data_IF_385827324694
#
_entry.id   IF_385827324694
#
_cell.length_a   1.000
_cell.length_b   1.000
_cell.length_c   1.000
_cell.angle_alpha   90.00
_cell.angle_beta   90.00
_cell.angle_gamma   90.00
#
_symmetry.space_group_name_H-M   'P 1'
#
loop_
_entity.id
_entity.type
_entity.pdbx_description
1 polymer ?
#
# COMPACT_ATOMS: atom_id res chain seq x y z
N UNK A 1 18.81 7.16 -30.97
CA UNK A 1 19.48 6.82 -29.89
C UNK A 1 19.08 7.52 -28.46
N UNK A 2 19.17 8.90 -28.05
CA UNK A 2 18.93 9.46 -27.02
C UNK A 2 17.61 8.55 -26.01
N UNK A 3 16.60 8.29 -27.21
CA UNK A 3 15.69 8.02 -26.55
C UNK A 3 15.24 6.73 -25.86
N UNK A 4 16.04 5.76 -26.46
CA UNK A 4 16.40 4.37 -25.77
C UNK A 4 17.60 4.31 -24.17
N UNK A 5 18.22 5.81 -24.77
CA UNK A 5 19.02 5.51 -23.66
C UNK A 5 18.53 6.39 -22.02
N UNK A 6 17.62 7.39 -22.15
CA UNK A 6 16.44 8.01 -21.29
C UNK A 6 15.66 6.82 -20.22
N UNK A 7 15.61 5.49 -20.92
CA UNK A 7 14.75 4.61 -20.00
C UNK A 7 15.85 3.97 -18.70
N UNK A 8 17.39 4.44 -18.77
CA UNK A 8 18.24 3.83 -17.61
C UNK A 8 18.02 4.85 -16.85
N UNK A 9 17.92 6.29 -17.27
CA UNK A 9 17.45 7.18 -16.11
C UNK A 9 16.69 7.01 -14.93
N UNK A 10 15.75 6.04 -15.42
CA UNK A 10 14.51 5.30 -14.23
C UNK A 10 15.30 4.23 -13.46
N UNK A 11 16.02 3.59 -14.02
CA UNK A 11 17.27 2.65 -12.89
C UNK A 11 17.74 3.24 -11.44
N UNK A 12 18.02 4.21 -11.27
CA UNK A 12 18.84 4.67 -9.87
C UNK A 12 17.34 5.35 -9.04
N UNK A 13 16.01 5.43 -9.63
CA UNK A 13 14.65 5.61 -8.71
C UNK A 13 14.64 4.41 -8.57
N UNK A 14 14.54 3.06 -9.29
CA UNK A 14 14.27 1.74 -8.64
C UNK A 14 14.96 1.28 -7.53
N UNK A 15 16.01 1.91 -7.79
CA UNK A 15 17.48 1.69 -7.01
C UNK A 15 16.75 2.39 -5.35
N UNK A 16 16.75 3.20 -5.63
CA UNK A 16 16.15 4.19 -4.44
C UNK A 16 14.99 3.80 -3.70
N UNK A 17 13.97 2.74 -4.22
CA UNK A 17 12.95 2.31 -4.04
C UNK A 17 13.43 0.87 -3.01
N UNK A 18 14.68 0.00 -3.69
CA UNK A 18 15.18 -1.20 -2.86
C UNK A 18 15.76 -0.36 -1.32
N UNK A 19 16.46 0.89 -1.60
CA UNK A 19 17.19 1.19 -0.43
C UNK A 19 15.38 1.47 0.80
N UNK A 20 14.66 2.05 -0.05
CA UNK A 20 13.77 2.54 0.93
C UNK A 20 13.41 0.87 1.48
N UNK A 21 12.83 -0.17 1.34
CA UNK A 21 12.60 -1.26 1.48
C UNK A 21 13.69 -1.64 3.03
N UNK A 22 14.82 -1.56 2.76
CA UNK A 22 15.89 -1.86 3.84
C UNK A 22 15.22 -0.62 4.47
N UNK A 23 15.21 0.66 4.59
CA UNK A 23 14.54 1.26 5.91
C UNK A 23 13.68 0.83 6.54
N UNK A 24 12.53 0.15 5.62
CA UNK A 24 10.97 -0.53 5.82
C UNK A 24 11.48 -1.45 7.20
N UNK A 25 12.00 -2.66 6.49
CA UNK A 25 12.69 -3.43 7.43
C UNK A 25 13.46 -3.32 8.62
N UNK A 26 14.30 -2.47 8.50
CA UNK A 26 14.95 -1.65 9.98
C UNK A 26 13.83 -1.14 11.01
N UNK A 27 13.13 -0.48 10.49
CA UNK A 27 11.91 -0.04 11.00
C UNK A 27 11.05 -0.92 11.66
N UNK A 28 10.54 -1.79 10.94
CA UNK A 28 9.61 -3.04 11.34
C UNK A 28 10.58 -3.76 11.82
N UNK A 29 11.89 -3.88 12.23
CA UNK A 29 12.54 -4.90 13.00
C UNK A 29 12.62 -3.60 14.41
N UNK A 30 12.68 -2.76 14.96
CA UNK A 30 12.55 -1.67 16.02
C UNK A 30 11.33 -1.81 16.29
N UNK A 31 10.16 -1.49 15.82
CA UNK A 31 8.83 -1.50 15.85
C UNK A 31 8.44 -2.96 17.06
N UNK A 32 8.81 -4.27 16.31
CA UNK A 32 8.70 -5.72 16.44
C UNK A 32 9.40 -6.09 17.37
N UNK A 33 11.08 -5.14 18.19
CA UNK A 33 11.43 -5.80 19.48
C UNK A 33 11.04 -4.68 20.34
N UNK A 34 10.79 -3.17 20.14
CA UNK A 34 9.76 -2.89 20.92
C UNK A 34 8.46 -2.98 21.92
N UNK A 35 7.67 -4.12 20.70
CA UNK A 35 6.53 -4.55 21.05
C UNK A 35 7.17 -5.72 22.21
N UNK A 36 8.40 -5.99 21.65
CA UNK A 36 7.85 -7.63 22.97
C UNK A 36 8.41 -7.53 24.03
N UNK A 37 8.81 -6.01 24.93
CA UNK A 37 8.20 -6.60 26.12
C UNK A 37 7.27 -6.14 26.69
N UNK A 38 6.14 -5.43 26.01
CA UNK A 38 5.15 -4.57 26.52
C UNK A 38 4.04 -6.11 25.98
N UNK A 39 4.30 -7.38 25.50
CA UNK A 39 3.81 -8.01 25.22
C UNK A 39 3.32 -9.07 26.77
N UNK A 40 3.86 -8.62 27.55
CA UNK A 40 3.47 -9.11 29.48
C UNK A 40 2.85 -8.14 29.80
N UNK A 41 2.99 -6.49 29.54
CA UNK A 41 2.70 -5.47 30.81
C UNK A 41 1.93 -4.40 29.99
N UNK A 42 1.63 -4.74 28.55
CA UNK A 42 1.01 -3.36 28.17
C UNK A 42 -0.50 -3.88 27.76
N UNK A 43 -1.29 -2.55 27.92
CA UNK A 43 -2.71 -2.34 27.68
C UNK A 43 -2.67 -3.21 26.35
N UNK A 44 -4.69 -3.97 26.09
CA UNK A 44 -4.26 -4.75 25.22
C UNK A 44 -4.19 -3.82 23.80
N UNK A 45 -4.78 -2.48 24.01
CA UNK A 45 -5.21 -2.02 22.86
C UNK A 45 -3.91 -0.99 21.98
N UNK A 46 -2.49 -1.21 22.84
CA UNK A 46 -1.21 -0.36 22.71
C UNK A 46 -0.58 -1.44 21.63
N UNK A 47 -1.12 -3.24 22.24
CA UNK A 47 -0.80 -4.32 21.28
C UNK A 47 -0.87 -4.24 20.21
N UNK A 48 -2.29 -3.99 20.28
CA UNK A 48 -3.68 -3.94 18.92
C UNK A 48 -2.98 -3.12 17.57
N UNK A 49 -2.84 -1.84 17.91
CA UNK A 49 -2.29 -1.08 17.76
C UNK A 49 -0.99 -1.18 17.03
N UNK A 50 0.36 -1.41 17.89
CA UNK A 50 1.67 -2.12 17.22
C UNK A 50 1.82 -3.22 16.27
N UNK A 51 0.77 -4.32 16.38
CA UNK A 51 0.59 -5.47 15.40
C UNK A 51 -0.17 -4.35 13.95
N UNK A 52 -0.69 -3.66 13.89
CA UNK A 52 -1.49 -2.90 13.11
C UNK A 52 -0.42 -1.90 12.49
N UNK A 53 0.48 -1.40 13.26
CA UNK A 53 2.14 -1.30 12.45
C UNK A 53 2.82 -1.65 11.65
N UNK A 54 3.07 -2.86 12.04
CA UNK A 54 3.73 -4.17 11.67
C UNK A 54 3.05 -4.46 10.82
N UNK A 55 1.78 -4.83 10.37
CA UNK A 55 1.04 -5.10 9.51
C UNK A 55 1.23 -3.86 8.39
N UNK A 56 0.69 -2.99 8.46
CA UNK A 56 1.10 -1.74 7.82
C UNK A 56 2.31 -1.47 7.08
N UNK A 57 3.38 -1.48 7.85
CA UNK A 57 4.91 -1.57 7.09
C UNK A 57 4.91 -2.82 6.21
N UNK A 58 4.41 -4.00 6.63
CA UNK A 58 4.36 -5.34 5.59
C UNK A 58 3.58 -5.02 4.04
N UNK A 59 2.67 -4.24 4.48
CA UNK A 59 1.51 -3.83 3.19
C UNK A 59 2.48 -2.69 2.27
N UNK A 60 3.27 -2.19 2.79
CA UNK A 60 3.84 -0.92 2.50
C UNK A 60 5.08 -1.53 1.42
N UNK A 61 5.57 -2.41 2.07
CA UNK A 61 7.02 -3.14 1.40
C UNK A 61 6.29 -4.15 0.35
N UNK A 62 5.37 -4.45 0.50
CA UNK A 62 4.91 -5.40 -0.87
C UNK A 62 4.77 -4.41 -1.87
N UNK A 63 3.98 -3.53 -1.44
CA UNK A 63 3.66 -2.63 -2.33
C UNK A 63 5.03 -1.59 -3.65
N UNK A 64 6.00 -1.28 -2.35
CA UNK A 64 7.07 -0.99 -2.99
C UNK A 64 8.12 -2.51 -3.98
N UNK A 65 7.51 -3.83 -3.57
CA UNK A 65 8.31 -5.35 -4.09
C UNK A 65 7.58 -4.75 -4.98
N UNK A 66 6.03 -5.11 -5.39
CA UNK A 66 5.40 -4.86 -6.58
C UNK A 66 5.72 -3.30 -8.07
N UNK A 67 5.58 -2.17 -7.56
CA UNK A 67 6.58 -1.00 -8.29
C UNK A 67 7.66 -1.30 -8.95
N UNK A 68 8.82 -2.25 -8.04
CA UNK A 68 10.18 -1.97 -8.22
C UNK A 68 10.03 -2.52 -9.44
N UNK A 69 9.21 -4.36 -9.58
CA UNK A 69 9.80 -5.19 -10.65
C UNK A 69 9.08 -5.06 -11.99
N UNK A 70 7.80 -4.30 -11.19
CA UNK A 70 6.86 -4.31 -12.21
C UNK A 70 7.40 -2.99 -13.22
N UNK A 71 7.64 -2.08 -12.46
CA UNK A 71 8.13 -0.96 -13.12
C UNK A 71 9.53 -1.20 -13.76
N UNK A 72 10.51 -1.58 -13.25
CA UNK A 72 11.94 -2.19 -14.05
C UNK A 72 11.44 -3.01 -15.38
N UNK A 73 10.42 -4.26 -15.11
CA UNK A 73 10.63 -4.83 -16.34
C UNK A 73 10.15 -4.60 -17.56
N UNK A 74 9.06 -3.24 -17.05
CA UNK A 74 8.64 -2.23 -18.22
C UNK A 74 8.65 -1.50 -18.35
N UNK A 75 9.93 -0.84 -18.23
CA UNK A 75 10.54 0.79 -18.66
C UNK A 75 12.03 0.78 -18.58
N UNK A 76 12.49 -0.43 -18.23
CA UNK A 76 14.24 -0.50 -17.98
C UNK A 76 14.67 -1.33 -18.88
N UNK A 77 14.29 -3.05 -18.75
CA UNK A 77 15.00 -4.20 -19.71
C UNK A 77 14.34 -5.04 -18.79
N UNK A 78 13.72 -6.35 -19.10
CA UNK A 78 13.19 -7.74 -18.70
C UNK A 78 14.46 -7.99 -18.34
N UNK A 79 13.86 -8.67 -17.11
CA UNK A 79 14.81 -9.61 -16.07
C UNK A 79 15.40 -10.77 -16.34
N UNK A 80 16.10 -11.29 -16.85
CA UNK A 80 16.68 -12.69 -17.58
C UNK A 80 16.92 -13.24 -15.83
N UNK A 81 16.18 -14.45 -15.49
CA UNK A 81 15.80 -15.09 -14.61
C UNK A 81 16.85 -16.46 -14.75
N UNK A 82 17.34 -16.61 -15.54
CA UNK A 82 18.24 -17.91 -16.46
C UNK A 82 17.45 -19.46 -16.01
N UNK A 83 16.11 -19.64 -15.50
CA UNK A 83 15.28 -20.14 -15.35
C UNK A 83 15.39 -20.81 -14.02
N UNK A 84 15.50 -19.81 -13.08
CA UNK A 84 15.81 -20.50 -11.36
C UNK A 84 14.37 -20.20 -11.13
N UNK A 85 14.20 -21.50 -10.21
CA UNK A 85 13.10 -22.67 -9.78
C UNK A 85 11.94 -21.45 -8.67
N UNK A 86 12.70 -20.44 -8.44
CA UNK A 86 12.50 -19.39 -7.40
C UNK A 86 11.29 -18.54 -7.88
N UNK A 87 11.14 -18.20 -9.85
CA UNK A 87 10.72 -17.47 -9.93
C UNK A 87 9.12 -17.30 -9.68
N UNK A 88 8.54 -16.21 -9.46
CA UNK A 88 7.14 -15.22 -8.98
C UNK A 88 6.29 -16.03 -10.08
N UNK A 89 5.30 -16.78 -10.84
CA UNK A 89 4.30 -16.97 -11.78
C UNK A 89 3.80 -16.11 -12.14
N UNK A 90 3.79 -14.73 -11.35
CA UNK A 90 3.58 -13.35 -12.03
C UNK A 90 4.59 -12.66 -12.93
N UNK A 91 5.99 -12.98 -12.69
CA UNK A 91 7.06 -12.56 -13.40
C UNK A 91 7.09 -12.24 -14.77
N UNK A 92 7.10 -11.68 -15.48
CA UNK A 92 6.92 -11.83 -16.65
C UNK A 92 5.51 -12.01 -17.04
N UNK A 93 4.23 -11.48 -16.55
CA UNK A 93 3.05 -11.67 -17.42
C UNK A 93 2.98 -10.78 -17.10
N UNK A 94 3.22 -9.48 -16.25
CA UNK A 94 2.71 -8.55 -15.48
C UNK A 94 1.97 -7.44 -16.87
N UNK A 95 1.10 -7.86 -17.48
CA UNK A 95 0.03 -6.82 -17.63
C UNK A 95 -0.16 -5.69 -17.12
N UNK A 96 -0.09 -4.01 -17.58
CA UNK A 96 0.07 -3.04 -16.97
C UNK A 96 -1.29 -2.50 -16.82
N UNK A 97 -2.33 -3.41 -17.19
CA UNK A 97 -3.55 -3.19 -16.55
C UNK A 97 -4.15 -3.78 -14.98
N UNK A 98 -3.31 -5.44 -15.52
CA UNK A 98 -3.33 -5.77 -13.67
C UNK A 98 -2.47 -5.50 -12.12
N UNK A 99 -1.08 -4.50 -13.07
CA UNK A 99 -0.75 -4.22 -11.81
C UNK A 99 -1.40 -2.80 -11.32
N UNK A 100 -1.68 -1.75 -12.14
CA UNK A 100 -2.36 -0.80 -11.77
C UNK A 100 -3.74 -1.30 -10.76
N UNK A 101 -4.29 -2.34 -10.77
CA UNK A 101 -5.29 -2.51 -10.12
C UNK A 101 -4.56 -3.22 -9.03
N UNK A 102 -3.14 -3.52 -8.77
CA UNK A 102 -2.82 -4.82 -7.21
C UNK A 102 -2.29 -3.10 -6.62
N UNK A 103 -1.95 -2.36 -7.34
CA UNK A 103 -1.71 -0.91 -6.38
C UNK A 103 -2.21 0.01 -6.04
N UNK A 104 -3.60 -0.20 -6.35
CA UNK A 104 -4.88 0.61 -6.14
C UNK A 104 -5.33 -0.53 -4.75
N UNK A 105 -5.39 -1.41 -4.76
CA UNK A 105 -6.00 -2.52 -4.17
C UNK A 105 -4.89 -2.40 -3.15
N UNK A 106 -3.71 -2.16 -2.86
CA UNK A 106 -3.03 -2.21 -1.87
C UNK A 106 -2.95 -0.68 -1.37
N UNK A 107 -2.90 0.31 -1.55
CA UNK A 107 -3.62 2.00 -1.68
C UNK A 107 -4.71 1.96 -0.53
N UNK A 108 -5.44 1.37 -1.12
CA UNK A 108 -6.58 1.16 -0.03
C UNK A 108 -6.47 -0.10 0.90
N UNK A 109 -6.21 -1.07 1.15
CA UNK A 109 -5.61 -1.56 2.07
C UNK A 109 -4.91 -0.76 3.06
N UNK A 110 -3.87 -0.31 2.65
CA UNK A 110 -3.13 0.65 3.85
C UNK A 110 -3.96 1.68 4.32
N UNK A 111 -4.77 2.03 3.19
CA UNK A 111 -5.55 3.64 4.13
C UNK A 111 -6.92 3.09 5.06
N UNK A 112 -7.58 1.67 4.36
CA UNK A 112 -8.34 0.62 5.82
C UNK A 112 -7.80 0.43 7.08
N UNK A 113 -6.15 0.05 7.11
CA UNK A 113 -5.65 -0.06 8.31
C UNK A 113 -5.04 1.40 9.26
N UNK A 114 -5.33 2.55 8.55
CA UNK A 114 -4.88 3.87 9.01
C UNK A 114 -6.36 4.52 9.47
N UNK A 115 -7.16 3.88 8.84
CA UNK A 115 -8.45 4.33 9.15
C UNK A 115 -8.65 3.24 10.48
N UNK A 116 -8.66 1.99 10.59
CA UNK A 116 -8.84 1.10 11.97
C UNK A 116 -7.80 1.73 12.58
N UNK A 117 -6.57 2.09 13.37
CA UNK A 117 -5.87 2.73 13.64
C UNK A 117 -6.51 3.72 14.46
N UNK A 118 -6.95 4.72 14.02
CA UNK A 118 -7.23 5.60 14.10
C UNK A 118 -8.94 5.82 15.13
N UNK A 119 -9.48 4.50 15.13
CA UNK A 119 -10.74 4.11 15.33
C UNK A 119 -10.60 3.96 16.49
N UNK A 120 -9.32 2.54 16.99
CA UNK A 120 -8.39 1.99 18.43
C UNK A 120 -7.93 2.94 19.27
N UNK A 121 -7.71 3.96 18.72
CA UNK A 121 -6.61 5.36 19.19
C UNK A 121 -7.98 5.91 19.97
N UNK A 122 -9.04 6.26 19.27
CA UNK A 122 -10.33 7.02 19.58
C UNK A 122 -11.06 6.24 20.68
N UNK A 123 -10.99 5.06 20.72
CA UNK A 123 -11.98 3.84 21.53
C UNK A 123 -11.46 4.18 22.81
N UNK A 124 -9.96 4.33 23.12
CA UNK A 124 -9.19 4.22 23.97
C UNK A 124 -9.12 6.21 24.53
N UNK A 125 -9.38 6.93 24.30
CA UNK A 125 -9.40 8.03 24.30
C UNK A 125 -10.97 8.42 25.26
N UNK A 126 -11.91 8.23 24.40
CA UNK A 126 -13.69 7.83 25.15
C UNK A 126 -13.61 7.37 26.13
N UNK A 127 -13.11 6.02 26.56
CA UNK A 127 -12.74 5.57 27.89
C UNK A 127 -12.61 6.48 29.09
N UNK A 128 -12.07 8.02 28.87
CA UNK A 128 -11.85 8.42 29.70
C UNK A 128 -12.81 9.26 30.41
N UNK A 129 -13.36 9.57 31.59
CA UNK A 129 -14.02 9.91 32.49
C UNK A 129 -14.39 11.52 31.77
N UNK A 130 -13.57 12.45 31.51
CA UNK A 130 -13.34 13.69 30.27
C UNK A 130 -14.25 13.69 29.23
N UNK A 131 -14.60 12.61 28.49
CA UNK A 131 -14.58 12.57 27.00
C UNK A 131 -16.33 13.07 27.25
N UNK A 132 -16.90 12.74 28.27
CA UNK A 132 -18.66 13.07 27.57
C UNK A 132 -18.76 14.51 28.77
N UNK A 133 -17.96 15.68 29.23
CA UNK A 133 -17.64 16.85 28.90
C UNK A 133 -18.52 17.74 27.66
N UNK A 134 -18.12 17.13 26.59
CA UNK A 134 -18.15 17.80 25.15
C UNK A 134 -18.23 16.67 24.48
N UNK A 135 -19.35 15.91 24.23
CA UNK A 135 -20.34 15.18 23.44
C UNK A 135 -20.80 15.35 21.84
N UNK A 136 -20.89 16.79 22.32
CA UNK A 136 -21.34 17.22 21.05
C UNK A 136 -21.13 18.37 20.25
N UNK A 137 -20.06 18.70 20.65
CA UNK A 137 -19.23 19.74 19.80
C UNK A 137 -18.05 18.73 18.91
N UNK A 138 -18.25 19.29 17.67
CA UNK A 138 -17.17 18.61 16.68
C UNK A 138 -15.32 19.16 17.37
N UNK A 139 -14.68 17.94 17.57
CA UNK A 139 -13.20 18.13 17.89
C UNK A 139 -12.52 18.27 16.85
N UNK A 140 -11.37 18.69 16.64
CA UNK A 140 -10.78 18.60 16.31
C UNK A 140 -9.87 17.34 15.16
N UNK A 141 -10.20 16.01 16.40
CA UNK A 141 -10.10 14.73 16.14
C UNK A 141 -11.10 13.91 15.41
N UNK A 142 -12.25 14.61 15.69
CA UNK A 142 -13.52 14.21 14.90
C UNK A 142 -13.50 14.75 13.05
N UNK A 143 -13.37 15.59 13.00
CA UNK A 143 -13.12 16.30 11.84
C UNK A 143 -11.38 15.45 11.06
N UNK A 144 -10.83 15.45 11.59
CA UNK A 144 -9.51 14.38 10.69
C UNK A 144 -10.09 12.86 10.64
N UNK A 145 -10.85 12.48 11.41
CA UNK A 145 -11.42 10.99 11.34
C UNK A 145 -12.51 11.55 9.97
N UNK A 146 -13.54 12.23 9.84
CA UNK A 146 -14.12 12.22 8.59
C UNK A 146 -13.16 12.53 7.59
N UNK A 147 -11.98 13.51 7.43
CA UNK A 147 -11.84 13.51 6.14
C UNK A 147 -10.64 12.02 5.95
N UNK A 148 -10.19 11.44 7.14
CA UNK A 148 -9.92 9.93 6.56
C UNK A 148 -10.72 8.93 6.08
N UNK A 149 -12.29 9.00 6.78
CA UNK A 149 -13.04 8.46 5.93
C UNK A 149 -13.19 8.81 4.55
N UNK A 150 -13.55 10.03 4.58
CA UNK A 150 -13.75 10.88 3.09
C UNK A 150 -12.72 10.60 2.15
N UNK A 151 -11.60 9.98 2.36
CA UNK A 151 -9.99 9.82 1.53
C UNK A 151 -10.29 8.30 1.26
N UNK A 152 -10.79 7.70 2.41
CA UNK A 152 -10.68 6.11 2.08
C UNK A 152 -11.70 5.73 0.95
N UNK A 153 -13.14 6.13 1.14
CA UNK A 153 -14.44 5.97 0.56
C UNK A 153 -13.60 6.52 -0.70
N UNK A 154 -12.82 7.56 -1.12
CA UNK A 154 -12.56 8.43 -2.60
C UNK A 154 -11.22 7.15 -3.22
N UNK A 155 -10.55 6.91 -2.59
CA UNK A 155 -9.67 5.54 -2.81
C UNK A 155 -10.65 4.38 -3.47
N UNK A 156 -11.69 3.92 -3.08
CA UNK A 156 -12.12 2.60 -3.04
C UNK A 156 -13.24 2.74 -4.22
N UNK A 157 -13.73 3.55 -4.24
CA UNK A 157 -14.44 4.40 -5.43
C UNK A 157 -14.00 4.63 -6.64
N UNK A 158 -12.86 5.26 -6.59
CA UNK A 158 -11.48 5.03 -7.41
C UNK A 158 -11.41 3.90 -7.79
N UNK A 159 -10.77 2.71 -7.15
CA UNK A 159 -10.44 1.39 -7.76
C UNK A 159 -11.54 1.13 -8.07
N UNK A 160 -12.62 0.95 -7.89
CA UNK A 160 -13.99 0.26 -8.27
C UNK A 160 -14.04 1.11 -9.60
N UNK A 161 -14.05 2.29 -9.74
CA UNK A 161 -14.10 2.86 -11.76
C UNK A 161 -13.31 2.54 -12.54
N UNK A 162 -11.64 2.50 -12.07
CA UNK A 162 -10.61 1.62 -12.43
C UNK A 162 -10.80 0.29 -12.63
N UNK A 163 -11.33 -0.78 -12.25
CA UNK A 163 -11.59 -1.94 -12.51
C UNK A 163 -12.68 -2.31 -12.87
N UNK A 164 -13.61 -1.21 -13.43
CA UNK A 164 -15.03 -1.15 -14.24
C UNK A 164 -14.43 -0.46 -16.07
N UNK A 165 -13.62 0.30 -15.74
CA UNK A 165 -12.84 0.57 -17.15
C UNK A 165 -12.23 -0.22 -17.56
N UNK A 166 -11.27 -1.07 -16.70
CA UNK A 166 -10.40 -2.11 -17.58
C UNK A 166 -11.22 -3.26 -18.27
N UNK A 167 -12.26 -3.79 -17.15
CA UNK A 167 -13.27 -4.52 -17.69
C UNK A 167 -14.26 -4.27 -18.96
N UNK A 168 -14.78 -2.82 -19.47
CA UNK A 168 -15.10 -2.27 -20.61
C UNK A 168 -14.02 -2.02 -21.42
N UNK A 169 -12.61 -1.89 -21.16
CA UNK A 169 -11.83 -1.99 -22.05
C UNK A 169 -11.22 -3.51 -22.84
N UNK A 170 -11.36 -4.16 -21.73
CA UNK A 170 -11.16 -5.53 -22.28
C UNK A 170 -12.69 -6.44 -23.32
N UNK A 171 -13.62 -5.65 -22.80
CA UNK A 171 -14.82 -6.62 -23.64
C UNK A 171 -15.12 -5.71 -25.02
N UNK A 172 -14.06 -4.90 -25.40
CA UNK A 172 -14.18 -3.60 -26.41
C UNK A 172 -13.92 -4.77 -27.24
N UNK A 173 -14.47 -5.37 -28.69
CA UNK A 173 -13.54 -6.13 -29.68
C UNK A 173 -12.29 -5.75 -30.60
N UNK A 174 -11.35 -5.83 -30.30
CA UNK A 174 -10.34 -5.48 -31.12
C UNK A 174 -10.64 -5.66 -32.74
N UNK A 175 -11.04 -4.23 -32.92
CA UNK A 175 -11.90 -4.25 -34.45
C UNK A 175 -10.59 -4.68 -35.58
N UNK A 176 -10.54 -5.96 -36.13
CA UNK A 176 -9.16 -6.48 -37.34
C UNK A 176 -8.61 -5.08 -37.90
N UNK A 177 -7.51 -5.08 -37.74
CA UNK A 177 -6.90 -4.65 -39.15
C UNK A 177 -6.82 -6.03 -39.69
N UNK A 178 -7.65 -6.37 -40.63
CA UNK A 178 -7.16 -7.53 -41.97
C UNK A 178 -6.60 -6.10 -42.95
N UNK A 179 -5.09 -6.11 -43.29
CA UNK A 179 -4.53 -5.46 -43.91
C UNK A 179 -3.21 -6.22 -44.50
#
# INVERSE_FOLDING_TARGET
>A
MLIFNSRWLLAPFYLGLVGGIVIMLVKFGQEFFHLVPHIFSGPESEIILAILTLVDMSLVANLLIIIIFSGYENFVSKIDTGGHEDRPDWMGKVDFSGLKIKVIASIVAISAIELLKSFVYIGTELSSPDAYSSAWAWTAGDKAIMWKIGIHFTLVLSGVLFALMDKIAESTPKHGSKH
#
